data_IF_368320562444
#
_entry.id   IF_368320562444
#
_cell.length_a   1.000
_cell.length_b   1.000
_cell.length_c   1.000
_cell.angle_alpha   90.00
_cell.angle_beta   90.00
_cell.angle_gamma   90.00
#
_symmetry.space_group_name_H-M   'P 1'
#
loop_
_entity.id
_entity.type
_entity.pdbx_description
1 polymer ?
#
# COMPACT_ATOMS: atom_id res chain seq x y z
N UNK A 1 2.96 20.61 -12.15
CA UNK A 1 2.47 19.26 -11.46
C UNK A 1 3.51 18.24 -11.44
N UNK A 2 3.26 17.65 -10.49
CA UNK A 2 4.34 16.65 -9.97
C UNK A 2 4.05 15.22 -10.89
N UNK A 3 5.60 14.82 -11.63
CA UNK A 3 5.12 13.92 -12.87
C UNK A 3 4.20 13.07 -11.84
N UNK A 4 3.56 12.23 -12.27
CA UNK A 4 2.86 10.83 -11.98
C UNK A 4 3.84 9.87 -12.11
N UNK A 5 4.08 9.29 -11.12
CA UNK A 5 5.28 7.71 -11.14
C UNK A 5 3.85 6.42 -11.73
N UNK A 6 2.91 6.28 -11.15
CA UNK A 6 2.22 5.25 -11.35
C UNK A 6 0.77 6.41 -11.91
N UNK A 7 0.49 5.67 -12.87
CA UNK A 7 -1.17 5.95 -14.07
C UNK A 7 -1.47 4.81 -14.03
N UNK A 8 -2.57 4.79 -13.22
CA UNK A 8 -4.11 4.09 -14.14
C UNK A 8 -4.96 4.64 -14.84
N UNK A 9 -5.47 3.93 -15.44
CA UNK A 9 -6.21 4.33 -17.00
C UNK A 9 -7.63 3.18 -16.89
N UNK A 10 -8.70 3.55 -16.71
CA UNK A 10 -9.74 2.58 -16.57
C UNK A 10 -9.44 0.90 -16.50
N UNK A 11 -8.87 0.91 -15.62
CA UNK A 11 -8.48 -0.50 -14.95
C UNK A 11 -9.78 -1.52 -15.02
N UNK A 12 -10.23 -2.65 -15.19
CA UNK A 12 -10.95 -3.70 -15.22
C UNK A 12 -9.72 -4.94 -14.77
N UNK A 13 -10.24 -5.31 -13.75
CA UNK A 13 -9.37 -6.53 -13.05
C UNK A 13 -10.19 -7.59 -12.29
N UNK A 14 -9.91 -8.77 -11.88
CA UNK A 14 -10.66 -9.35 -10.39
C UNK A 14 -9.84 -11.01 -10.93
N UNK A 15 -10.82 -11.94 -10.04
CA UNK A 15 -10.16 -13.01 -10.16
C UNK A 15 -10.64 -14.26 -11.27
N UNK A 16 -10.47 -14.58 -11.76
CA UNK A 16 -11.19 -15.67 -13.07
C UNK A 16 -12.48 -14.98 -13.50
N UNK A 17 -13.68 -15.28 -13.83
CA UNK A 17 -14.84 -14.64 -14.33
C UNK A 17 -14.97 -13.16 -13.68
N UNK A 18 -14.91 -13.24 -12.30
CA UNK A 18 -15.57 -12.29 -11.46
C UNK A 18 -14.61 -10.98 -11.54
N UNK A 19 -15.64 -10.16 -12.15
CA UNK A 19 -14.87 -8.47 -12.24
C UNK A 19 -15.05 -7.58 -10.98
N UNK A 20 -13.99 -7.61 -9.95
CA UNK A 20 -14.15 -6.29 -8.93
C UNK A 20 -13.51 -4.72 -9.15
N UNK A 21 -12.54 -4.39 -10.30
CA UNK A 21 -12.77 -3.25 -10.12
C UNK A 21 -13.34 -3.04 -11.91
N UNK A 22 -13.64 -1.76 -12.17
CA UNK A 22 -14.94 -1.36 -12.83
C UNK A 22 -14.31 0.00 -13.59
N UNK A 23 -13.47 0.14 -14.13
CA UNK A 23 -12.71 1.44 -14.75
C UNK A 23 -12.14 2.27 -14.17
N UNK A 24 -11.19 2.06 -12.88
CA UNK A 24 -10.26 2.89 -11.81
C UNK A 24 -9.44 3.66 -12.69
N UNK A 25 -9.66 4.60 -12.57
CA UNK A 25 -8.59 5.67 -12.92
C UNK A 25 -8.10 6.36 -11.91
N UNK A 26 -6.73 5.83 -11.59
CA UNK A 26 -6.00 6.83 -10.20
C UNK A 26 -4.66 7.14 -10.65
N UNK A 27 -3.89 7.97 -10.44
CA UNK A 27 -2.63 8.83 -10.36
C UNK A 27 -1.97 8.70 -9.24
N UNK A 28 -1.14 8.55 -9.02
CA UNK A 28 -0.22 8.49 -8.17
C UNK A 28 1.42 9.24 -8.03
N UNK A 29 1.32 10.48 -7.69
CA UNK A 29 2.57 11.12 -7.97
C UNK A 29 3.62 10.76 -7.24
N UNK A 30 5.11 10.89 -7.47
CA UNK A 30 6.32 10.61 -6.95
C UNK A 30 6.33 11.42 -5.42
N UNK A 31 6.88 10.35 -4.64
CA UNK A 31 6.74 11.37 -3.44
C UNK A 31 5.33 10.97 -2.34
N UNK A 32 4.92 11.13 -2.99
CA UNK A 32 3.34 11.20 -2.48
C UNK A 32 2.93 10.04 -1.39
N UNK A 33 2.58 10.76 -0.38
CA UNK A 33 1.39 9.47 0.74
C UNK A 33 0.35 9.52 0.02
N UNK A 34 -0.20 8.57 -0.85
CA UNK A 34 -1.98 8.44 -1.10
C UNK A 34 -2.52 7.58 -0.23
N UNK A 35 -3.78 7.54 0.37
CA UNK A 35 -4.31 6.78 0.78
C UNK A 35 -5.76 6.40 0.43
N UNK A 36 -5.79 5.33 0.03
CA UNK A 36 -6.90 4.21 -0.51
C UNK A 36 -7.82 3.96 0.31
N UNK A 37 -9.04 4.43 0.37
CA UNK A 37 -9.99 4.25 0.99
C UNK A 37 -11.80 3.60 0.65
N UNK A 38 -12.37 3.57 1.41
CA UNK A 38 -13.65 2.24 1.17
C UNK A 38 -14.14 1.51 2.06
N UNK A 39 -15.33 1.54 1.79
CA UNK A 39 -16.25 0.27 2.31
C UNK A 39 -15.32 -1.36 2.07
N UNK A 40 -15.96 -2.11 2.83
CA UNK A 40 -15.11 -3.55 2.91
C UNK A 40 -16.03 -4.12 1.48
N UNK A 41 -15.03 -4.93 0.29
CA UNK A 41 -15.69 -5.42 -1.07
C UNK A 41 -15.72 -4.30 -1.77
N UNK A 42 -15.19 -3.00 -1.51
CA UNK A 42 -15.09 -1.69 -2.51
C UNK A 42 -14.01 -2.16 -3.70
N UNK A 43 -13.32 -3.25 -3.48
CA UNK A 43 -11.96 -3.56 -4.49
C UNK A 43 -10.54 -3.10 -4.38
N UNK A 44 -10.57 -2.47 -2.96
CA UNK A 44 -9.23 -1.68 -2.47
C UNK A 44 -7.97 -2.87 -2.41
N UNK A 45 -7.82 -3.63 -1.59
CA UNK A 45 -6.67 -4.88 -1.96
C UNK A 45 -6.52 -5.76 -3.05
N UNK A 46 -8.06 -5.54 -3.55
CA UNK A 46 -7.81 -6.07 -5.32
C UNK A 46 -7.06 -5.33 -6.13
N UNK A 47 -6.99 -3.69 -6.07
CA UNK A 47 -6.35 -2.90 -6.37
C UNK A 47 -4.96 -3.09 -6.53
N UNK A 48 -4.63 -3.05 -5.10
CA UNK A 48 -3.18 -3.31 -4.84
C UNK A 48 -2.75 -4.51 -5.15
N UNK A 49 -3.54 -5.56 -4.88
CA UNK A 49 -2.94 -7.27 -6.04
C UNK A 49 -2.63 -7.39 -7.33
N UNK A 50 -3.39 -5.75 -7.93
CA UNK A 50 -3.45 -5.74 -9.31
C UNK A 50 -2.17 -5.02 -9.42
N UNK A 51 -1.70 -4.09 -8.80
CA UNK A 51 -0.60 -3.69 -9.46
C UNK A 51 0.80 -4.47 -8.81
N UNK A 52 0.38 -5.34 -8.16
CA UNK A 52 1.50 -6.12 -8.36
C UNK A 52 1.51 -7.61 -8.82
N UNK A 53 0.29 -7.51 -9.66
CA UNK A 53 0.15 -8.77 -10.73
C UNK A 53 -0.21 -9.62 -9.90
N UNK A 54 -1.21 -9.82 -9.25
CA UNK A 54 -1.80 -11.12 -8.63
C UNK A 54 -2.79 -11.36 -9.01
N UNK A 55 -3.73 -10.68 -10.19
CA UNK A 55 -5.30 -10.60 -10.19
C UNK A 55 -4.81 -11.08 -12.14
N UNK A 56 -6.17 -10.91 -12.56
CA UNK A 56 -6.13 -10.90 -14.04
C UNK A 56 -6.78 -9.58 -14.05
N UNK A 57 -5.75 -8.50 -15.15
CA UNK A 57 -6.61 -7.31 -15.67
C UNK A 57 -7.31 -7.85 -17.02
N UNK A 58 -8.40 -7.33 -17.01
CA UNK A 58 -9.37 -7.43 -18.30
C UNK A 58 -9.69 -6.79 -19.11
N UNK A 59 -9.44 -4.95 -18.42
CA UNK A 59 -8.86 -4.18 -19.39
C UNK A 59 -8.13 -2.66 -19.02
N UNK A 60 -7.79 -1.60 -19.58
CA UNK A 60 -7.32 -0.64 -19.38
C UNK A 60 -6.22 -0.51 -19.37
N UNK A 61 -5.15 0.36 -18.75
CA UNK A 61 -3.63 0.29 -18.23
C UNK A 61 -3.22 0.57 -16.84
N UNK A 62 -2.13 -0.03 -17.07
CA UNK A 62 -1.22 0.86 -15.79
C UNK A 62 -0.05 0.93 -16.71
N UNK A 63 0.54 2.25 -15.90
CA UNK A 63 1.41 3.08 -16.21
C UNK A 63 2.63 2.87 -15.43
N UNK A 64 3.85 2.78 -15.16
CA UNK A 64 4.74 2.89 -14.33
C UNK A 64 5.49 3.78 -14.89
N UNK A 65 6.24 5.49 -14.32
CA UNK A 65 7.26 6.16 -14.80
C UNK A 65 7.49 5.93 -16.41
N UNK A 66 6.40 6.24 -17.01
CA UNK A 66 6.24 6.01 -18.58
C UNK A 66 6.57 4.12 -19.13
N UNK A 67 6.30 3.30 -18.47
CA UNK A 67 6.39 2.15 -18.90
C UNK A 67 5.12 1.08 -18.40
N UNK A 68 4.53 0.53 -19.74
CA UNK A 68 3.36 -0.17 -19.55
C UNK A 68 3.57 -1.61 -18.90
N UNK A 69 3.13 -1.47 -17.48
CA UNK A 69 3.37 -2.68 -16.95
C UNK A 69 2.03 -3.73 -16.99
N UNK A 70 1.08 -3.70 -17.46
CA UNK A 70 -0.65 -4.02 -17.35
C UNK A 70 -0.26 -5.59 -17.25
N UNK A 71 0.28 -5.83 -18.04
CA UNK A 71 0.89 -7.52 -17.99
C UNK A 71 1.92 -8.13 -17.63
N UNK A 72 3.04 -7.47 -16.72
CA UNK A 72 4.01 -7.31 -15.83
C UNK A 72 3.38 -8.37 -14.71
N UNK A 73 3.91 -9.59 -14.46
CA UNK A 73 4.17 -10.58 -12.81
C UNK A 73 4.79 -9.78 -11.95
N UNK A 74 4.78 -10.09 -10.40
CA UNK A 74 5.16 -9.78 -9.38
C UNK A 74 6.77 -9.57 -9.51
N UNK A 75 6.71 -10.41 -9.98
CA UNK A 75 8.89 -10.71 -10.08
C UNK A 75 9.54 -9.84 -10.74
N UNK A 76 8.69 -9.32 -12.06
CA UNK A 76 9.12 -8.33 -12.86
C UNK A 76 8.56 -6.94 -12.16
N UNK A 77 7.39 -6.91 -11.64
CA UNK A 77 7.26 -5.35 -10.85
C UNK A 77 7.81 -5.33 -9.65
N UNK A 78 8.50 -6.42 -9.02
CA UNK A 78 9.32 -5.72 -8.17
C UNK A 78 10.80 -5.58 -8.81
N UNK A 79 11.48 -5.98 -9.47
CA UNK A 79 12.55 -5.45 -10.52
C UNK A 79 12.51 -3.96 -11.00
N UNK A 80 10.75 -3.72 -11.26
CA UNK A 80 10.95 -2.05 -11.49
C UNK A 80 10.97 -0.88 -10.35
N UNK A 81 10.91 -1.48 -9.15
CA UNK A 81 10.58 -1.15 -7.61
C UNK A 81 9.23 -0.45 -7.37
N UNK A 82 8.71 -1.77 -7.48
CA UNK A 82 7.58 -1.79 -6.84
C UNK A 82 7.20 -2.64 -5.96
N UNK A 83 6.99 -2.43 -4.20
CA UNK A 83 7.10 -3.23 -3.62
C UNK A 83 5.38 -3.27 -2.70
N UNK A 84 5.62 -4.73 -2.33
CA UNK A 84 4.39 -5.08 -1.17
C UNK A 84 3.88 -4.99 0.00
N UNK A 85 3.43 -4.56 0.70
CA UNK A 85 2.86 -5.26 1.96
C UNK A 85 1.39 -5.75 2.20
N UNK A 86 1.23 -7.09 1.91
CA UNK A 86 0.18 -7.49 1.80
C UNK A 86 -0.39 -7.13 3.05
N UNK A 87 -1.91 -7.77 3.17
CA UNK A 87 -3.13 -7.50 4.78
C UNK A 87 -2.56 -9.22 5.27
N UNK A 88 -2.29 -8.94 6.58
CA UNK A 88 -2.20 -10.42 7.07
C UNK A 88 -0.54 -10.66 7.56
N UNK A 89 -0.36 -11.54 8.21
CA UNK A 89 1.29 -11.88 8.54
C UNK A 89 1.75 -12.86 7.53
N UNK A 90 2.64 -11.74 7.29
CA UNK A 90 3.38 -12.44 5.98
C UNK A 90 5.08 -13.05 6.68
N UNK A 91 5.20 -12.27 7.63
CA UNK A 91 6.92 -12.86 8.17
C UNK A 91 6.53 -14.39 8.43
N UNK A 92 8.30 -14.91 8.75
CA UNK A 92 8.26 -16.22 8.83
C UNK A 92 9.07 -16.39 10.42
N UNK A 93 7.26 -16.81 11.55
CA UNK A 93 7.44 -17.05 12.68
C UNK A 93 8.75 -17.58 13.44
N UNK A 94 9.19 -18.51 12.73
CA UNK A 94 9.77 -19.46 13.28
C UNK A 94 11.46 -18.88 12.96
N UNK A 95 11.33 -17.71 12.27
CA UNK A 95 13.03 -17.45 11.73
C UNK A 95 13.13 -16.38 12.96
N UNK A 96 14.36 -16.27 13.05
CA UNK A 96 15.08 -14.60 13.54
C UNK A 96 14.35 -13.32 12.69
N UNK A 97 14.62 -12.37 12.96
CA UNK A 97 14.53 -10.93 12.86
C UNK A 97 15.23 -10.75 11.74
N UNK A 98 16.71 -11.30 11.79
CA UNK A 98 17.83 -11.18 10.86
C UNK A 98 17.76 -12.18 9.50
N UNK A 99 17.60 -13.33 9.67
CA UNK A 99 17.30 -14.43 9.17
C UNK A 99 15.64 -13.83 8.19
N UNK A 100 14.62 -13.67 8.72
CA UNK A 100 13.38 -13.04 7.99
C UNK A 100 13.71 -12.32 7.01
N UNK A 101 14.96 -10.75 7.76
CA UNK A 101 14.94 -9.72 6.38
C UNK A 101 16.07 -10.75 5.11
N UNK A 102 17.37 -11.60 5.62
CA UNK A 102 17.64 -12.04 4.85
C UNK A 102 16.84 -12.95 3.52
N UNK A 103 15.86 -13.47 3.93
CA UNK A 103 15.10 -14.51 2.97
C UNK A 103 14.50 -13.32 2.61
N UNK A 104 13.83 -11.99 2.97
CA UNK A 104 13.57 -11.05 2.01
C UNK A 104 14.65 -10.22 0.98
N UNK A 105 15.53 -10.82 1.00
CA UNK A 105 17.24 -9.82 0.36
C UNK A 105 17.31 -11.00 -0.72
N UNK A 106 16.68 -12.09 -1.02
CA UNK A 106 16.55 -13.67 -1.48
C UNK A 106 17.11 -13.04 -3.30
N UNK A 107 16.22 -11.87 -4.21
CA UNK A 107 16.08 -11.51 -5.18
C UNK A 107 17.69 -10.12 -5.21
N UNK A 108 17.94 -9.84 -4.27
CA UNK A 108 19.71 -8.95 -4.50
C UNK A 108 20.83 -9.72 -4.36
N UNK A 109 21.79 -8.97 -5.28
CA UNK A 109 23.24 -9.60 -5.08
C UNK A 109 23.68 -9.61 -3.99
N UNK A 110 24.86 -10.80 -3.60
CA UNK A 110 24.99 -10.81 -2.63
C UNK A 110 25.82 -9.83 -1.71
N UNK A 111 26.44 -9.09 -3.06
CA UNK A 111 27.29 -7.54 -2.47
C UNK A 111 26.67 -6.64 -2.37
N UNK A 112 25.15 -6.69 -2.12
CA UNK A 112 24.62 -5.74 -1.82
C UNK A 112 23.73 -6.34 -0.51
N UNK A 113 23.19 -7.52 0.07
CA UNK A 113 22.91 -7.52 1.09
C UNK A 113 22.81 -7.24 2.18
N UNK A 114 24.17 -6.94 2.29
CA UNK A 114 24.68 -6.24 3.90
C UNK A 114 24.29 -4.73 3.92
N UNK A 115 24.69 -4.13 2.98
CA UNK A 115 24.38 -2.67 3.31
C UNK A 115 22.88 -2.52 3.09
N UNK A 116 21.74 -2.86 2.34
CA UNK A 116 20.36 -3.23 2.24
C UNK A 116 19.75 -3.65 3.66
N UNK A 117 20.43 -4.89 4.74
CA UNK A 117 20.31 -5.07 6.09
C UNK A 117 20.59 -3.82 6.94
N UNK A 118 22.22 -3.03 6.77
CA UNK A 118 22.38 -1.79 7.81
C UNK A 118 21.47 -1.18 7.50
N UNK A 119 21.57 -0.58 6.52
CA UNK A 119 20.39 0.33 5.94
C UNK A 119 18.71 0.37 6.81
N UNK A 120 18.39 -0.83 6.94
CA UNK A 120 16.91 -1.51 7.02
C UNK A 120 17.35 -1.35 8.36
N UNK A 121 18.20 -1.53 9.21
CA UNK A 121 18.28 -1.18 11.18
C UNK A 121 18.83 -0.23 11.40
N UNK A 122 18.96 0.64 10.28
CA UNK A 122 19.49 2.31 11.00
C UNK A 122 17.66 3.05 10.53
N UNK A 123 17.13 2.68 9.85
CA UNK A 123 15.30 2.78 9.63
C UNK A 123 14.58 2.52 10.54
N UNK A 124 14.92 1.12 10.84
CA UNK A 124 13.84 0.27 12.47
C UNK A 124 15.01 0.01 13.62
N UNK A 125 15.18 1.13 14.12
CA UNK A 125 16.41 0.53 15.32
C UNK A 125 15.52 -0.38 16.42
N UNK A 126 14.48 -0.55 16.28
CA UNK A 126 13.83 -1.78 17.17
C UNK A 126 14.20 -2.91 16.38
N UNK A 127 13.74 -3.20 15.47
CA UNK A 127 14.26 -4.87 14.77
C UNK A 127 16.02 -4.93 14.70
N UNK A 128 16.75 -4.06 14.76
CA UNK A 128 18.23 -4.07 14.97
C UNK A 128 18.19 -4.32 16.90
N UNK A 129 17.84 -4.01 17.53
CA UNK A 129 17.83 -4.53 19.00
C UNK A 129 17.02 -6.28 19.14
N UNK A 130 16.18 -6.37 17.92
CA UNK A 130 15.37 -7.66 18.15
C UNK A 130 16.36 -8.65 17.36
N UNK A 131 17.14 -8.45 16.79
CA UNK A 131 17.69 -9.12 15.56
C UNK A 131 17.83 -10.81 15.27
N UNK A 132 18.23 -10.92 16.93
CA UNK A 132 18.21 -12.31 16.71
C UNK A 132 16.95 -13.01 17.67
N UNK A 133 15.57 -12.27 17.94
CA UNK A 133 14.46 -12.85 18.17
C UNK A 133 13.48 -13.44 17.24
N UNK A 134 12.80 -14.47 17.72
CA UNK A 134 12.14 -15.14 16.53
C UNK A 134 11.38 -14.13 16.05
N UNK A 135 10.37 -14.09 14.84
CA UNK A 135 9.36 -13.41 14.88
C UNK A 135 8.20 -13.51 15.56
N UNK A 136 7.59 -15.03 15.65
CA UNK A 136 6.75 -15.20 16.60
C UNK A 136 6.71 -14.73 17.73
N UNK A 137 7.90 -14.80 18.62
CA UNK A 137 7.71 -13.87 19.65
C UNK A 137 7.88 -12.11 19.79
N UNK A 138 7.36 -11.55 18.89
CA UNK A 138 7.20 -9.82 18.83
C UNK A 138 6.18 -9.59 18.83
N UNK A 139 5.74 -8.86 19.21
CA UNK A 139 4.03 -8.14 19.41
C UNK A 139 3.67 -8.10 18.20
N UNK A 140 2.18 -7.60 17.79
CA UNK A 140 1.66 -7.45 16.44
C UNK A 140 2.26 -6.63 15.92
N UNK A 141 2.38 -5.20 16.27
CA UNK A 141 3.58 -4.21 16.03
C UNK A 141 4.45 -4.23 15.56
N UNK A 142 5.57 -4.62 16.05
CA UNK A 142 7.11 -5.20 15.98
C UNK A 142 7.09 -6.55 14.72
N UNK A 143 5.86 -7.19 14.44
CA UNK A 143 5.81 -7.78 13.19
C UNK A 143 5.32 -7.24 11.84
N UNK A 144 4.31 -6.29 11.96
CA UNK A 144 3.98 -5.53 11.30
C UNK A 144 5.32 -4.78 10.86
N UNK A 145 5.86 -4.15 11.64
CA UNK A 145 7.22 -3.17 11.33
C UNK A 145 8.39 -4.16 10.23
N UNK A 146 8.68 -5.39 11.01
CA UNK A 146 9.54 -6.37 10.17
C UNK A 146 8.78 -6.42 8.86
N UNK A 147 7.82 -6.69 8.67
CA UNK A 147 7.00 -6.77 7.05
C UNK A 147 7.04 -5.55 6.23
N UNK A 148 7.22 -4.94 7.12
CA UNK A 148 7.17 -3.24 6.69
C UNK A 148 8.62 -2.89 5.79
N UNK A 149 9.38 -3.79 6.57
CA UNK A 149 11.28 -3.53 6.60
C UNK A 149 11.59 -4.41 5.76
N UNK A 150 10.77 -5.92 5.26
CA UNK A 150 11.39 -6.20 4.44
C UNK A 150 10.68 -6.33 3.32
N UNK A 151 9.77 -5.37 2.68
CA UNK A 151 9.40 -4.67 1.61
C UNK A 151 10.29 -3.49 1.30
N UNK A 152 10.90 -3.04 2.26
CA UNK A 152 11.95 -1.10 2.55
C UNK A 152 13.12 -1.83 1.82
N UNK A 153 13.81 -3.34 2.29
CA UNK A 153 14.75 -3.68 2.16
C UNK A 153 15.59 -3.50 0.79
N UNK A 154 14.60 -3.76 -0.28
CA UNK A 154 14.37 -4.01 -1.92
C UNK A 154 14.97 -2.80 -2.54
N UNK A 155 14.92 -1.32 -1.60
CA UNK A 155 14.60 -0.09 -2.03
C UNK A 155 13.80 0.17 -2.93
N UNK A 156 12.49 0.28 -2.98
CA UNK A 156 11.67 0.35 -4.26
C UNK A 156 11.37 1.27 -4.03
N UNK A 157 10.86 2.17 -5.00
CA UNK A 157 10.09 3.63 -5.59
C UNK A 157 8.71 3.89 -5.50
N UNK A 158 8.31 2.84 -4.66
CA UNK A 158 7.02 2.81 -4.41
C UNK A 158 6.10 1.59 -3.49
N UNK A 159 5.65 1.82 -2.37
CA UNK A 159 5.45 0.94 -1.68
C UNK A 159 3.67 1.28 -1.73
N UNK A 160 3.39 -0.26 -2.06
CA UNK A 160 1.85 -0.69 -1.66
C UNK A 160 1.72 -1.38 -0.25
N UNK A 161 0.38 -0.52 0.49
CA UNK A 161 0.46 -1.30 1.63
C UNK A 161 -0.61 -1.40 2.03
N UNK A 162 -1.28 -2.98 2.32
CA UNK A 162 -2.14 -3.53 2.38
C UNK A 162 -2.93 -3.55 4.04
N UNK A 163 -3.97 -2.30 4.53
CA UNK A 163 -4.46 -2.76 5.28
C UNK A 163 -3.55 -3.18 6.74
N UNK A 164 -2.08 -2.01 7.01
CA UNK A 164 -1.42 -2.63 7.99
C UNK A 164 -1.83 -2.20 9.56
N UNK A 165 -2.92 -1.84 9.76
CA UNK A 165 -3.88 -1.89 11.07
C UNK A 165 -4.51 -3.12 11.87
N UNK A 166 -4.58 -3.61 10.95
CA UNK A 166 -5.51 -4.70 10.84
C UNK A 166 -4.46 -5.97 12.24
N UNK A 167 -5.85 -6.17 13.26
CA UNK A 167 -5.36 -6.94 14.89
C UNK A 167 -4.84 -6.09 15.72
N UNK A 168 -3.93 -5.15 15.06
CA UNK A 168 -2.92 -4.26 16.25
C UNK A 168 -3.91 -3.76 17.24
N UNK A 169 -3.26 -3.44 18.23
CA UNK A 169 -3.54 -2.77 19.07
C UNK A 169 -3.51 -1.04 18.96
N UNK A 170 -4.56 -0.13 19.87
CA UNK A 170 -4.17 1.13 18.95
C UNK A 170 -2.63 1.78 19.18
N UNK A 171 -1.89 1.42 20.25
CA UNK A 171 -0.47 2.11 20.58
C UNK A 171 0.37 1.78 19.01
N UNK A 172 0.22 -0.06 18.80
CA UNK A 172 0.86 -0.60 17.81
C UNK A 172 0.33 0.20 16.54
N UNK A 173 -0.93 0.49 15.92
CA UNK A 173 -1.31 1.33 14.67
C UNK A 173 -0.61 2.44 14.86
N UNK A 174 -0.19 3.31 16.17
CA UNK A 174 0.05 4.44 15.85
C UNK A 174 2.00 4.28 15.28
N UNK A 175 2.55 3.27 16.16
CA UNK A 175 3.89 2.96 15.79
C UNK A 175 4.28 2.86 14.20
N UNK A 176 3.15 2.12 13.99
CA UNK A 176 3.14 1.76 12.37
C UNK A 176 3.36 2.69 11.38
N UNK A 177 1.95 3.93 11.76
CA UNK A 177 1.72 4.61 11.08
C UNK A 177 3.21 5.73 10.93
N UNK A 178 3.27 6.07 12.26
CA UNK A 178 4.54 7.09 12.26
C UNK A 178 5.81 6.55 11.74
N UNK A 179 5.94 4.86 11.42
CA UNK A 179 7.11 4.90 10.63
C UNK A 179 7.36 5.14 9.07
N UNK A 180 6.05 4.80 9.11
CA UNK A 180 5.44 4.89 7.52
C UNK A 180 5.38 5.98 6.96
N UNK A 181 5.19 7.62 7.78
CA UNK A 181 5.38 8.48 7.58
C UNK A 181 6.74 9.14 7.68
N UNK A 182 7.65 8.55 8.29
CA UNK A 182 9.32 8.36 8.32
C UNK A 182 9.95 7.88 6.88
N UNK A 183 9.31 6.27 6.90
CA UNK A 183 9.98 6.33 4.94
C UNK A 183 9.12 7.50 4.53
N UNK A 184 8.19 7.74 4.24
CA UNK A 184 7.76 8.72 3.27
C UNK A 184 8.49 10.03 3.52
N UNK A 185 9.04 11.04 4.20
CA UNK A 185 9.92 11.62 4.28
C UNK A 185 10.97 11.94 3.86
N UNK A 186 11.72 10.28 3.85
CA UNK A 186 12.73 9.89 2.71
C UNK A 186 12.59 10.58 1.35
N UNK A 187 11.17 10.87 0.52
CA UNK A 187 11.04 10.51 -0.40
C UNK A 187 10.14 9.50 -1.32
N UNK A 188 9.80 8.45 -0.31
CA UNK A 188 9.13 7.04 -0.72
C UNK A 188 8.01 7.25 -0.57
N UNK A 189 7.76 7.28 -2.50
CA UNK A 189 6.17 7.37 -2.65
C UNK A 189 5.38 5.86 -1.83
N UNK A 190 4.42 6.04 -1.55
CA UNK A 190 3.25 5.36 -0.42
C UNK A 190 1.94 5.45 -0.60
N UNK A 191 1.09 4.03 -1.34
CA UNK A 191 0.04 3.94 -1.56
C UNK A 191 -0.45 3.04 -0.53
N UNK A 192 -1.59 3.34 0.21
CA UNK A 192 -2.03 2.67 1.78
C UNK A 192 -3.29 2.14 1.60
N UNK A 193 -3.74 1.50 1.42
CA UNK A 193 -5.33 1.46 1.46
C UNK A 193 -5.39 0.49 3.07
N UNK A 194 -6.48 1.48 3.47
CA UNK A 194 -6.94 1.37 5.24
C UNK A 194 -8.42 1.40 5.16
N UNK A 195 -8.93 0.76 5.90
CA UNK A 195 -10.43 0.58 6.78
C UNK A 195 -10.18 1.97 7.96
N UNK A 196 -9.47 1.67 8.81
CA UNK A 196 -9.43 3.08 9.37
C UNK A 196 -9.30 4.68 9.39
N UNK A 197 -10.22 5.25 8.41
CA UNK A 197 -10.32 5.97 7.71
C UNK A 197 -9.55 7.63 9.02
N UNK A 198 -9.71 7.64 9.78
CA UNK A 198 -9.62 8.28 10.38
C UNK A 198 -7.67 8.32 10.56
N UNK A 199 -7.12 7.61 10.61
CA UNK A 199 -5.51 7.17 10.84
C UNK A 199 -4.84 7.72 9.43
N UNK A 200 -5.72 6.71 8.12
CA UNK A 200 -5.28 7.27 7.07
C UNK A 200 -5.64 8.63 6.43
N UNK A 201 -6.52 9.40 7.07
CA UNK A 201 -6.96 11.03 6.59
C UNK A 201 -5.65 11.87 7.19
N UNK A 202 -5.06 11.09 8.50
CA UNK A 202 -3.85 12.09 9.34
C UNK A 202 -3.14 12.08 9.07
N UNK A 203 -2.34 10.92 8.12
CA UNK A 203 -0.68 10.89 7.37
C UNK A 203 -1.17 11.14 6.04
N UNK A 204 -2.01 11.08 5.15
CA UNK A 204 -1.99 11.00 3.75
C UNK A 204 -2.28 12.69 3.48
N UNK A 205 -1.34 12.55 2.19
CA UNK A 205 -1.44 14.21 1.43
C UNK A 205 -2.89 13.93 -0.06
N UNK A 206 -3.10 13.15 -0.16
CA UNK A 206 -4.13 12.75 -0.66
C UNK A 206 -4.79 11.53 -0.41
N UNK A 207 -6.32 11.61 -0.67
CA UNK A 207 -7.06 10.44 -0.14
C UNK A 207 -7.92 10.10 -1.60
N UNK A 208 -8.11 8.98 -1.77
CA UNK A 208 -8.99 8.55 -2.89
C UNK A 208 -10.38 7.71 -2.26
N UNK A 209 -11.50 7.31 -2.63
CA UNK A 209 -12.68 6.65 -2.13
C UNK A 209 -12.91 5.67 -2.99
N UNK A 210 -12.52 4.80 -2.93
CA UNK A 210 -13.10 3.53 -3.95
C UNK A 210 -14.21 2.62 -3.30
N UNK A 211 -15.10 2.53 -4.13
CA UNK A 211 -16.54 2.01 -4.34
C UNK A 211 -17.08 1.64 -5.42
N UNK A 212 -17.51 -0.04 -5.16
CA UNK A 212 -17.86 -0.96 -6.36
C UNK A 212 -16.79 -0.85 -7.21
N UNK A 213 -15.94 -0.93 -6.70
CA UNK A 213 -14.56 -0.77 -7.92
C UNK A 213 -14.39 0.23 -8.58
N UNK A 214 -15.22 1.37 -8.38
CA UNK A 214 -14.61 2.93 -9.22
C UNK A 214 -14.37 3.56 -7.81
N UNK A 215 -13.04 4.52 -8.82
CA UNK A 215 -12.94 5.70 -8.05
C UNK A 215 -14.14 6.91 -7.94
N UNK A 216 -14.92 7.20 -6.80
CA UNK A 216 -15.77 8.16 -6.86
C UNK A 216 -15.30 9.44 -5.94
N UNK A 217 -14.38 9.32 -5.82
CA UNK A 217 -13.71 10.84 -4.94
C UNK A 217 -12.27 11.09 -5.24
N UNK A 218 -11.21 11.75 -5.20
CA UNK A 218 -9.66 11.96 -5.12
C UNK A 218 -9.74 13.46 -4.72
N UNK A 219 -8.96 14.11 -3.22
CA UNK A 219 -8.66 15.20 -3.35
C UNK A 219 -7.64 14.89 -2.31
N UNK A 220 -7.58 16.00 -1.43
CA UNK A 220 -6.79 16.36 -0.19
C UNK A 220 -7.94 15.48 1.25
N UNK A 221 -6.99 15.33 1.89
CA UNK A 221 -7.76 14.82 3.20
C UNK A 221 -8.34 15.95 3.58
N UNK A 222 -8.41 17.24 3.81
CA UNK A 222 -8.98 18.51 4.29
C UNK A 222 -9.90 19.17 3.23
N UNK A 223 -9.80 18.69 2.00
CA UNK A 223 -11.51 19.05 1.44
C UNK A 223 -12.78 18.07 1.56
N UNK A 224 -12.22 17.09 2.42
CA UNK A 224 -13.90 16.75 3.39
C UNK A 224 -14.19 16.21 4.27
N UNK A 225 -15.33 16.12 4.80
CA UNK A 225 -15.08 16.21 6.23
C UNK A 225 -15.33 14.72 6.39
N UNK A 226 -15.64 14.26 7.81
CA UNK A 226 -16.16 13.16 8.38
C UNK A 226 -17.46 12.88 7.98
N UNK A 227 -18.65 13.59 7.93
CA UNK A 227 -20.12 13.45 7.87
C UNK A 227 -20.13 12.94 6.14
N UNK A 228 -19.39 13.98 5.24
CA UNK A 228 -19.80 13.53 4.30
C UNK A 228 -19.19 12.44 3.85
N UNK A 229 -17.89 11.79 4.60
CA UNK A 229 -16.73 10.94 4.27
C UNK A 229 -17.56 9.25 4.40
N UNK A 230 -18.53 9.42 5.14
CA UNK A 230 -19.70 8.60 5.94
C UNK A 230 -20.53 8.77 4.84
N UNK A 231 -20.80 9.34 4.06
CA UNK A 231 -22.42 9.63 3.42
C UNK A 231 -21.79 9.00 1.25
N UNK A 232 -20.53 9.17 1.67
CA UNK A 232 -20.01 9.00 0.52
C UNK A 232 -19.66 7.81 0.50
N UNK A 233 -19.55 6.41 1.51
CA UNK A 233 -19.41 5.30 2.19
C UNK A 233 -20.55 4.70 1.99
N UNK A 234 -21.37 5.34 2.28
CA UNK A 234 -23.15 4.15 2.55
C UNK A 234 -23.60 4.85 0.52
N UNK A 235 -24.03 5.87 0.40
CA UNK A 235 -24.29 6.22 -1.00
C UNK A 235 -23.62 6.24 -1.78
N UNK A 236 -22.30 6.71 -2.30
CA UNK A 236 -21.32 6.50 -3.01
C UNK A 236 -21.71 8.35 -3.51
N UNK A 237 -22.49 9.39 -2.91
CA UNK A 237 -22.57 10.68 -3.71
C UNK A 237 -22.14 11.50 -2.31
N UNK A 238 -22.24 12.37 -2.84
CA UNK A 238 -21.99 14.12 -2.00
C UNK A 238 -23.38 14.96 -1.37
N UNK A 239 -23.16 15.23 -0.79
CA UNK A 239 -24.19 15.58 -0.14
C UNK A 239 -24.91 16.97 -1.00
N UNK A 240 -25.98 16.49 -1.90
CA UNK A 240 -26.20 17.74 -2.93
C UNK A 240 -26.19 17.38 -4.30
N UNK A 241 -25.45 16.86 -4.42
CA UNK A 241 -25.69 15.64 -5.90
C UNK A 241 -27.17 14.93 -5.92
N UNK A 242 -28.00 15.86 -6.40
CA UNK A 242 -29.55 15.45 -7.03
C UNK A 242 -29.38 14.56 -8.00
N UNK A 243 -29.88 13.54 -8.31
CA UNK A 243 -30.19 12.62 -9.83
C UNK A 243 -30.18 13.68 -10.82
N UNK A 244 -29.37 13.98 -11.54
CA UNK A 244 -29.73 14.13 -13.04
C UNK A 244 -29.82 12.93 -13.30
N UNK A 245 -31.33 12.70 -13.71
CA UNK A 245 -31.76 11.34 -14.70
C UNK A 245 -31.11 11.79 -15.74
N UNK A 246 -30.32 10.83 -16.83
CA UNK A 246 -30.44 10.88 -17.95
C UNK A 246 -30.88 9.19 -18.21
#
# INVERSE_FOLDING_TARGET
MAESSLSIKELRAGYGSLDILNGVDLDVPQGQFVALMGPNGAGKSTLLKTLYGLTTVKGGRINWRGKDITAYKSRTILAEGISYVPQGRCNFPVMTVDENLQMAAYTLRDDRVKGERDYVYDLFPILKTRRNTLAGNMSGGEQQLLEVAMAVLQRPKILLVDEPSVGLSPTAIGIVFDELLRINATGQTILLVEQNTKKAMAVAQRAVILRLGKVIWDGRPADITHDELGELFLTGRMRGETDVEH
#
